data_IF_616553263357
#
_entry.id   IF_616553263357
#
_cell.length_a   1.000
_cell.length_b   1.000
_cell.length_c   1.000
_cell.angle_alpha   90.00
_cell.angle_beta   90.00
_cell.angle_gamma   90.00
#
_symmetry.space_group_name_H-M   'P 1'
#
loop_
_entity.id
_entity.type
_entity.pdbx_description
1 polymer ?
#
# COMPACT_ATOMS: atom_id res chain seq x y z
N UNK A 1 -16.50 24.73 -30.70
CA UNK A 1 -17.33 23.25 -30.08
C UNK A 1 -17.83 23.22 -31.45
N UNK A 2 -16.63 22.01 -32.20
CA UNK A 2 -17.60 21.48 -33.38
C UNK A 2 -17.93 19.76 -32.69
N UNK A 3 -18.92 19.28 -33.66
CA UNK A 3 -19.77 18.16 -33.29
C UNK A 3 -19.23 16.64 -33.02
N UNK A 4 -18.57 16.38 -32.06
CA UNK A 4 -17.91 15.43 -32.15
C UNK A 4 -18.70 13.64 -32.16
N UNK A 5 -20.06 13.99 -32.44
CA UNK A 5 -20.93 13.30 -32.59
C UNK A 5 -20.58 12.06 -33.95
N UNK A 6 -20.62 12.97 -34.55
CA UNK A 6 -20.59 12.14 -36.32
C UNK A 6 -19.39 11.23 -36.77
N UNK A 7 -18.39 11.28 -35.97
CA UNK A 7 -17.01 10.74 -36.69
C UNK A 7 -16.21 9.06 -35.72
N UNK A 8 -17.29 8.21 -34.72
CA UNK A 8 -16.87 7.20 -34.26
C UNK A 8 -16.86 6.26 -35.14
N UNK A 9 -15.70 5.65 -35.89
CA UNK A 9 -16.00 4.64 -36.53
C UNK A 9 -16.99 3.09 -36.36
N UNK A 10 -17.86 2.56 -37.14
CA UNK A 10 -18.31 1.32 -36.47
C UNK A 10 -17.54 0.53 -35.60
N UNK A 11 -17.69 -0.45 -34.40
CA UNK A 11 -17.31 -1.02 -33.52
C UNK A 11 -16.44 -2.00 -34.69
N UNK A 12 -15.58 -2.56 -34.43
CA UNK A 12 -14.92 -3.53 -35.52
C UNK A 12 -15.62 -5.14 -34.64
N UNK A 13 -15.64 -5.84 -35.56
CA UNK A 13 -15.91 -7.53 -35.08
C UNK A 13 -14.98 -8.27 -34.84
N UNK A 14 -13.57 -7.67 -35.56
CA UNK A 14 -12.58 -8.80 -35.65
C UNK A 14 -11.34 -8.16 -35.63
N UNK A 15 -9.78 -8.57 -35.22
CA UNK A 15 -9.00 -7.96 -35.85
C UNK A 15 -8.51 -7.48 -36.91
N UNK A 16 -9.26 -8.10 -38.21
CA UNK A 16 -8.86 -7.28 -39.26
C UNK A 16 -9.62 -6.17 -39.77
N UNK A 17 -9.54 -4.99 -39.42
CA UNK A 17 -10.32 -3.82 -39.27
C UNK A 17 -9.01 -2.32 -39.63
N UNK A 18 -9.29 -1.52 -40.48
CA UNK A 18 -9.17 -0.36 -40.91
C UNK A 18 -8.74 0.45 -39.42
N UNK A 19 -7.46 0.98 -39.53
CA UNK A 19 -7.79 2.46 -38.35
C UNK A 19 -7.80 3.70 -39.24
N UNK A 20 -8.24 4.06 -38.95
CA UNK A 20 -8.76 5.50 -39.65
C UNK A 20 -7.55 7.02 -39.24
N UNK A 21 -6.85 7.41 -40.29
CA UNK A 21 -5.60 8.49 -39.97
C UNK A 21 -5.85 8.94 -39.29
N UNK A 22 -6.87 9.53 -38.36
CA UNK A 22 -7.42 10.18 -36.90
C UNK A 22 -6.79 9.90 -35.63
N UNK A 23 -6.92 8.19 -36.08
CA UNK A 23 -6.61 7.36 -34.57
C UNK A 23 -4.92 6.67 -34.87
N UNK A 24 -4.37 7.35 -36.30
CA UNK A 24 -2.99 7.24 -35.97
C UNK A 24 -2.18 8.16 -35.52
N UNK A 25 -2.95 9.63 -34.85
CA UNK A 25 -2.18 10.60 -34.59
C UNK A 25 -2.68 10.88 -33.40
N UNK A 26 -1.50 11.78 -32.43
CA UNK A 26 -1.77 12.22 -30.91
C UNK A 26 -2.92 13.14 -31.30
N UNK A 27 -3.85 13.53 -30.10
CA UNK A 27 -4.29 14.76 -29.48
C UNK A 27 -3.93 16.05 -29.78
N UNK A 28 -2.27 16.05 -29.66
CA UNK A 28 -1.80 17.85 -29.31
C UNK A 28 -1.57 18.37 -30.36
N UNK A 29 -0.60 17.56 -30.90
CA UNK A 29 -0.05 18.16 -31.90
C UNK A 29 -0.49 17.49 -33.50
N UNK A 30 -1.15 16.09 -33.47
CA UNK A 30 -1.66 15.82 -34.73
C UNK A 30 0.14 14.76 -35.28
N UNK A 31 0.95 14.10 -34.46
CA UNK A 31 1.94 14.07 -34.90
C UNK A 31 1.75 12.11 -34.56
N UNK A 32 2.71 11.10 -35.54
CA UNK A 32 2.14 10.25 -35.12
C UNK A 32 2.30 8.74 -33.95
N UNK A 33 1.43 8.47 -33.32
CA UNK A 33 0.95 7.87 -32.67
C UNK A 33 0.97 5.91 -32.67
N UNK A 34 0.73 6.14 -33.82
CA UNK A 34 0.44 4.15 -34.37
C UNK A 34 2.03 3.81 -35.18
N UNK A 35 3.13 3.55 -34.47
CA UNK A 35 4.23 2.80 -34.83
C UNK A 35 3.85 1.67 -35.81
N UNK A 36 3.52 1.09 -35.39
CA UNK A 36 3.34 -0.29 -36.36
C UNK A 36 2.38 -0.96 -36.39
N UNK A 37 1.70 -1.53 -37.62
CA UNK A 37 0.71 -2.51 -37.75
C UNK A 37 0.73 -3.73 -38.65
N UNK A 38 1.25 -4.95 -37.94
CA UNK A 38 1.58 -6.03 -39.07
C UNK A 38 0.70 -6.29 -39.81
N UNK A 39 -0.66 -6.20 -40.02
CA UNK A 39 -1.91 -6.10 -41.22
C UNK A 39 -1.61 -5.04 -42.03
N UNK A 40 -0.74 -3.99 -41.91
CA UNK A 40 -0.62 -3.07 -42.84
C UNK A 40 -0.07 -3.34 -44.22
N UNK A 41 -1.39 -3.09 -45.01
CA UNK A 41 -0.45 -3.34 -46.61
C UNK A 41 0.81 -3.08 -47.15
N UNK A 42 1.32 -1.60 -46.70
CA UNK A 42 2.46 -0.76 -47.16
C UNK A 42 3.42 -1.92 -46.57
N UNK A 43 3.89 -2.62 -45.50
CA UNK A 43 4.46 -3.30 -45.25
C UNK A 43 5.00 -5.06 -45.82
N UNK A 44 3.59 -5.65 -46.60
CA UNK A 44 3.89 -6.64 -47.05
C UNK A 44 4.56 -7.05 -47.69
N UNK A 45 5.52 -8.24 -47.41
CA UNK A 45 6.30 -9.18 -48.37
C UNK A 45 5.19 -10.03 -49.32
N UNK A 46 5.71 -10.04 -50.69
CA UNK A 46 5.19 -10.40 -51.45
C UNK A 46 3.82 -11.62 -51.40
N UNK A 47 2.72 -10.97 -51.86
CA UNK A 47 1.42 -11.48 -51.76
C UNK A 47 1.24 -12.64 -52.70
N UNK A 48 2.23 -13.87 -52.49
CA UNK A 48 2.16 -15.69 -52.93
C UNK A 48 2.44 -16.68 -51.63
N UNK A 49 1.56 -16.35 -50.76
CA UNK A 49 1.50 -17.39 -50.35
C UNK A 49 0.26 -16.63 -48.97
N UNK A 50 -1.05 -17.42 -48.50
CA UNK A 50 -2.03 -16.95 -47.69
C UNK A 50 -1.61 -17.81 -46.48
N UNK A 51 -0.15 -17.36 -45.80
CA UNK A 51 0.18 -17.49 -44.49
C UNK A 51 -0.10 -16.20 -43.60
N UNK A 52 -1.38 -15.51 -43.37
CA UNK A 52 -1.39 -14.81 -42.39
C UNK A 52 -0.83 -14.93 -41.44
N UNK A 53 -0.34 -14.22 -40.63
CA UNK A 53 0.25 -14.23 -39.66
C UNK A 53 -0.72 -14.87 -37.96
N UNK A 54 -0.35 -15.80 -36.92
CA UNK A 54 -1.20 -16.40 -36.58
C UNK A 54 -2.15 -15.08 -35.67
N UNK A 55 -1.29 -13.87 -35.53
CA UNK A 55 -2.03 -12.25 -34.77
C UNK A 55 -1.46 -11.77 -34.99
N UNK A 56 -2.46 -10.62 -35.09
CA UNK A 56 -2.30 -8.82 -35.92
C UNK A 56 -1.28 -8.16 -34.33
N UNK A 57 -0.39 -7.94 -34.86
CA UNK A 57 0.29 -6.79 -34.07
C UNK A 57 0.13 -5.44 -34.05
N UNK A 58 -0.28 -4.58 -33.01
CA UNK A 58 -0.71 -2.85 -32.97
C UNK A 58 0.41 -2.51 -31.95
N UNK A 59 1.35 -1.73 -32.36
CA UNK A 59 2.49 -0.74 -31.76
C UNK A 59 2.13 0.64 -31.98
N UNK A 60 2.03 1.42 -30.53
CA UNK A 60 1.67 2.74 -30.10
C UNK A 60 2.87 3.22 -29.67
N UNK A 61 3.59 4.31 -30.21
CA UNK A 61 4.58 5.30 -29.26
C UNK A 61 4.54 6.48 -29.90
N UNK A 62 5.38 7.64 -29.10
CA UNK A 62 5.34 8.72 -29.93
C UNK A 62 6.96 9.10 -30.06
N UNK A 63 7.65 9.25 -31.01
CA UNK A 63 9.15 9.60 -31.24
C UNK A 63 9.95 10.21 -30.02
N UNK A 64 9.26 10.96 -28.85
CA UNK A 64 9.35 11.25 -27.61
C UNK A 64 9.63 10.01 -27.02
N UNK A 65 8.50 9.37 -26.81
CA UNK A 65 8.52 8.61 -25.72
C UNK A 65 9.93 6.96 -26.22
N UNK A 66 9.51 6.65 -27.55
CA UNK A 66 10.37 5.80 -28.04
C UNK A 66 12.29 6.77 -27.79
N UNK A 67 12.33 7.73 -27.81
CA UNK A 67 13.57 8.25 -27.74
C UNK A 67 14.22 8.07 -26.04
N UNK A 68 12.85 8.38 -25.24
CA UNK A 68 13.05 8.05 -23.89
C UNK A 68 12.85 6.47 -23.45
N UNK A 69 12.36 5.55 -24.49
CA UNK A 69 12.86 4.29 -24.18
C UNK A 69 14.49 3.74 -24.45
N UNK A 70 14.46 4.57 -25.42
CA UNK A 70 16.26 4.40 -26.37
C UNK A 70 17.58 4.67 -24.78
N UNK A 71 16.83 5.65 -24.69
CA UNK A 71 18.22 6.80 -23.92
C UNK A 71 18.08 5.77 -21.96
N UNK A 72 17.08 5.16 -22.11
CA UNK A 72 16.86 4.43 -20.56
C UNK A 72 17.66 3.32 -20.15
N UNK A 73 18.25 3.80 -18.96
CA UNK A 73 18.94 2.24 -18.62
C UNK A 73 18.51 1.10 -18.45
N UNK A 74 17.12 1.47 -17.62
CA UNK A 74 16.25 0.37 -17.00
C UNK A 74 14.79 0.50 -17.56
N UNK A 75 14.43 -0.68 -18.18
CA UNK A 75 12.81 -0.96 -18.82
C UNK A 75 12.77 -1.99 -17.89
N UNK A 76 11.30 -1.47 -17.66
CA UNK A 76 9.91 -2.35 -17.21
C UNK A 76 8.84 -3.05 -18.23
N UNK A 77 8.92 -4.04 -17.86
CA UNK A 77 8.27 -4.40 -18.91
C UNK A 77 6.70 -5.89 -18.57
N UNK A 78 5.91 -5.18 -18.61
CA UNK A 78 4.93 -6.24 -18.33
C UNK A 78 3.60 -6.32 -19.56
N UNK A 79 2.47 -7.93 -19.24
CA UNK A 79 1.56 -7.80 -20.26
C UNK A 79 0.45 -8.25 -19.53
N UNK A 80 -0.83 -7.34 -19.93
CA UNK A 80 -1.68 -7.45 -19.37
C UNK A 80 -3.45 -7.84 -20.17
N UNK A 81 -4.03 -9.21 -19.89
CA UNK A 81 -4.36 -9.77 -20.64
C UNK A 81 -6.37 -8.63 -20.38
N UNK A 82 -6.11 -8.70 -19.60
CA UNK A 82 -8.08 -8.17 -19.12
C UNK A 82 -8.40 -6.84 -19.56
N UNK A 83 -6.98 -6.21 -20.16
CA UNK A 83 -7.67 -4.50 -20.48
C UNK A 83 -7.90 -4.85 -22.12
N UNK A 84 -6.85 -5.72 -22.46
CA UNK A 84 -7.14 -6.19 -24.18
C UNK A 84 -8.14 -6.36 -24.75
N UNK A 85 -8.60 -5.18 -25.64
CA UNK A 85 -9.35 -5.28 -26.74
C UNK A 85 -10.16 -6.99 -26.98
N UNK A 86 -11.23 -7.46 -27.16
CA UNK A 86 -11.67 -8.71 -26.95
C UNK A 86 -11.12 -9.98 -28.84
N UNK A 87 -10.79 -9.03 -29.02
CA UNK A 87 -10.42 -9.47 -30.95
C UNK A 87 -8.21 -9.37 -30.32
N UNK A 88 -7.94 -8.93 -29.64
CA UNK A 88 -6.43 -9.26 -29.12
C UNK A 88 -6.56 -9.90 -27.56
N UNK A 89 -5.70 -10.84 -27.68
CA UNK A 89 -5.00 -11.70 -26.69
C UNK A 89 -4.35 -10.84 -25.48
N UNK A 90 -3.75 -9.78 -25.84
CA UNK A 90 -2.62 -8.90 -24.68
C UNK A 90 -2.53 -7.50 -24.81
N UNK A 91 -2.34 -6.94 -23.93
CA UNK A 91 -1.77 -5.68 -24.37
C UNK A 91 -0.65 -5.43 -23.55
N UNK A 92 0.56 -5.48 -24.01
CA UNK A 92 1.75 -5.48 -23.37
C UNK A 92 2.44 -3.98 -23.58
N UNK A 93 3.36 -3.61 -22.38
CA UNK A 93 3.34 -2.17 -21.30
C UNK A 93 4.47 -2.39 -21.88
N UNK A 94 5.24 -1.29 -22.81
CA UNK A 94 7.38 -0.44 -22.17
C UNK A 94 7.08 0.05 -21.51
N UNK A 95 7.69 0.35 -20.47
CA UNK A 95 7.93 1.86 -19.64
C UNK A 95 9.91 2.16 -19.71
N UNK A 96 9.68 3.30 -19.94
CA UNK A 96 11.15 3.72 -19.62
C UNK A 96 11.45 4.58 -17.87
N UNK A 97 12.22 4.63 -17.54
CA UNK A 97 12.06 5.48 -16.33
C UNK A 97 12.69 7.04 -16.93
N UNK A 98 12.18 7.39 -16.16
CA UNK A 98 12.65 9.21 -16.38
C UNK A 98 13.15 9.30 -14.45
N UNK A 99 14.54 9.18 -14.54
CA UNK A 99 14.76 9.47 -13.06
C UNK A 99 14.95 10.82 -12.55
N UNK A 100 14.10 10.73 -11.53
CA UNK A 100 14.63 11.45 -10.26
C UNK A 100 15.14 10.57 -9.38
N UNK A 101 16.29 10.68 -9.67
CA UNK A 101 17.62 9.85 -8.66
C UNK A 101 17.53 10.48 -7.19
N UNK A 102 17.20 11.37 -7.00
CA UNK A 102 17.78 11.92 -6.10
C UNK A 102 16.90 11.15 -4.44
N UNK A 103 16.12 10.65 -4.32
CA UNK A 103 15.03 10.05 -3.68
C UNK A 103 15.58 8.60 -2.62
N UNK A 104 15.62 8.08 -3.71
CA UNK A 104 16.14 6.70 -3.40
C UNK A 104 17.08 6.52 -2.85
N UNK A 105 18.80 7.12 -3.04
CA UNK A 105 19.57 6.97 -2.03
C UNK A 105 19.40 7.62 -0.59
N UNK A 106 18.96 8.58 -0.25
CA UNK A 106 18.70 9.65 0.59
C UNK A 106 17.61 8.76 1.46
N UNK A 107 16.67 7.94 0.81
CA UNK A 107 16.02 7.38 1.41
C UNK A 107 16.45 5.80 2.75
N UNK A 108 17.39 4.99 1.41
CA UNK A 108 18.61 4.06 2.35
C UNK A 108 19.04 4.67 3.24
N UNK A 109 20.38 5.81 3.17
CA UNK A 109 21.30 5.95 3.96
C UNK A 109 19.90 6.69 5.28
N UNK A 110 19.06 7.20 5.35
CA UNK A 110 18.13 7.49 6.73
C UNK A 110 17.95 6.12 6.88
N UNK A 111 17.79 5.40 6.79
CA UNK A 111 17.13 3.82 7.07
C UNK A 111 18.34 3.30 8.13
N UNK A 112 19.54 3.12 7.14
CA UNK A 112 21.01 2.74 7.45
C UNK A 112 21.42 3.30 8.70
N UNK A 113 20.87 4.60 8.72
CA UNK A 113 21.11 5.36 9.96
C UNK A 113 20.28 4.85 10.95
N UNK A 114 18.91 4.82 10.93
CA UNK A 114 18.82 4.49 12.26
C UNK A 114 18.59 2.96 12.32
N UNK A 115 18.87 2.14 11.09
CA UNK A 115 19.75 0.91 11.69
C UNK A 115 20.87 0.46 12.84
N UNK A 116 21.68 1.73 12.95
CA UNK A 116 23.02 2.10 13.48
C UNK A 116 22.68 1.49 15.04
N UNK A 117 21.20 1.71 15.34
CA UNK A 117 21.48 1.00 17.25
C UNK A 117 20.97 -0.04 17.12
N UNK A 118 21.20 -0.73 16.58
CA UNK A 118 21.19 -2.59 16.28
C UNK A 118 22.61 -3.11 16.34
N UNK A 119 24.14 -2.59 15.39
CA UNK A 119 25.28 -2.64 15.27
C UNK A 119 25.86 -2.70 16.74
N UNK A 120 27.06 -4.05 16.81
CA UNK A 120 27.70 -3.37 17.57
C UNK A 120 28.41 -2.29 18.26
N UNK A 121 28.25 -1.64 19.37
CA UNK A 121 29.15 -0.05 19.92
C UNK A 121 30.20 0.11 18.75
N UNK A 122 31.20 -0.83 18.85
CA UNK A 122 32.64 -0.91 18.29
C UNK A 122 32.44 -0.21 16.79
N UNK A 123 31.33 -0.63 16.25
CA UNK A 123 31.21 -0.56 14.53
C UNK A 123 30.45 0.46 14.35
N UNK A 124 29.17 1.25 15.01
CA UNK A 124 28.53 2.41 15.04
C UNK A 124 29.50 3.45 14.29
N UNK A 125 30.73 3.91 14.69
CA UNK A 125 31.24 5.18 14.58
C UNK A 125 31.97 4.75 12.52
N UNK A 126 32.50 3.84 12.31
CA UNK A 126 33.01 3.70 10.94
C UNK A 126 31.82 3.59 10.36
N UNK A 127 30.70 2.87 10.45
CA UNK A 127 29.53 2.60 9.25
C UNK A 127 29.05 4.07 9.63
N UNK A 128 28.62 4.69 10.68
CA UNK A 128 28.70 6.52 9.98
C UNK A 128 28.92 7.26 9.25
N UNK A 129 30.75 6.75 8.95
CA UNK A 129 31.39 7.66 8.29
C UNK A 129 31.14 7.41 7.17
N UNK A 130 30.89 5.32 6.77
CA UNK A 130 30.57 4.61 5.75
C UNK A 130 29.97 5.40 4.70
N UNK A 131 28.37 5.27 5.86
CA UNK A 131 27.20 6.25 5.25
C UNK A 131 27.24 7.43 4.41
N UNK A 132 28.51 8.20 4.77
CA UNK A 132 28.25 9.44 4.64
C UNK A 132 29.50 9.41 3.25
N UNK A 133 30.43 8.69 3.05
CA UNK A 133 31.01 8.41 1.70
C UNK A 133 30.92 8.05 0.90
N UNK A 134 29.40 7.18 0.96
CA UNK A 134 29.11 6.69 0.23
C UNK A 134 27.93 7.56 -1.12
N UNK A 135 27.79 8.73 -0.37
CA UNK A 135 26.79 10.04 -0.99
C UNK A 135 27.37 10.70 -2.06
N UNK A 136 26.69 10.67 -3.30
CA UNK A 136 27.44 11.75 -3.95
C UNK A 136 27.14 13.49 -3.74
N UNK A 137 27.89 14.32 -4.27
CA UNK A 137 28.08 15.95 -3.80
C UNK A 137 26.19 16.80 -3.79
N UNK A 138 25.64 16.29 -4.69
CA UNK A 138 24.50 16.85 -4.29
C UNK A 138 23.24 16.28 -3.02
N UNK A 139 23.39 14.73 -3.08
CA UNK A 139 22.58 13.95 -1.82
C UNK A 139 23.80 14.42 -0.49
N UNK A 140 24.99 14.66 -0.64
CA UNK A 140 25.92 15.28 0.14
C UNK A 140 25.31 16.54 0.89
N UNK A 141 24.94 17.91 0.01
CA UNK A 141 24.25 18.65 0.40
C UNK A 141 22.90 18.47 0.86
N UNK A 142 22.46 17.77 0.25
CA UNK A 142 20.86 17.82 0.71
C UNK A 142 21.00 16.83 2.39
N UNK A 143 21.77 16.02 2.73
CA UNK A 143 21.78 16.27 3.95
C UNK A 143 22.70 16.00 4.95
N UNK A 144 23.48 17.03 4.21
CA UNK A 144 24.72 18.12 5.23
C UNK A 144 24.00 18.13 6.75
N UNK A 145 22.91 18.97 6.74
CA UNK A 145 22.06 19.22 7.88
C UNK A 145 22.28 17.93 8.99
N UNK A 146 21.47 16.77 8.41
CA UNK A 146 21.02 15.82 9.32
C UNK A 146 22.45 15.23 9.53
N UNK A 147 23.14 14.94 8.49
CA UNK A 147 24.72 14.41 9.36
C UNK A 147 25.59 15.11 10.24
N UNK A 148 25.07 16.72 10.25
CA UNK A 148 25.47 17.63 10.82
C UNK A 148 24.74 16.98 12.47
N UNK A 149 23.73 17.28 12.49
CA UNK A 149 23.09 16.92 13.80
C UNK A 149 23.22 15.46 14.44
N UNK A 150 23.21 14.89 13.55
CA UNK A 150 23.32 13.47 14.18
C UNK A 150 24.73 13.08 14.92
N UNK A 151 25.57 13.44 14.03
CA UNK A 151 27.15 13.32 14.44
C UNK A 151 27.16 14.20 16.05
N UNK A 152 26.71 15.56 16.20
CA UNK A 152 26.73 16.34 17.20
C UNK A 152 26.35 16.01 18.56
N UNK A 153 24.61 15.30 18.37
CA UNK A 153 24.06 14.77 19.30
C UNK A 153 23.91 13.66 19.47
N UNK A 154 23.88 12.62 18.57
CA UNK A 154 24.25 10.93 18.72
C UNK A 154 25.32 10.29 18.89
N UNK A 155 26.32 10.56 17.98
CA UNK A 155 27.45 9.91 17.81
C UNK A 155 28.51 9.80 19.22
N UNK A 156 28.26 11.07 20.05
CA UNK A 156 28.83 11.17 21.29
C UNK A 156 28.24 10.45 22.48
N UNK A 157 26.98 9.75 22.71
CA UNK A 157 26.49 8.88 23.27
C UNK A 157 25.98 7.79 23.07
N UNK A 158 26.71 7.26 22.05
CA UNK A 158 26.63 5.49 21.29
C UNK A 158 25.36 4.55 22.14
N UNK A 159 25.96 4.62 23.91
CA UNK A 159 25.87 3.70 24.75
C UNK A 159 24.28 3.67 24.90
N UNK A 160 23.94 5.23 25.08
CA UNK A 160 22.47 5.67 25.37
C UNK A 160 21.53 5.20 24.78
N UNK A 161 21.51 5.33 23.38
CA UNK A 161 20.70 4.87 22.35
C UNK A 161 21.08 3.32 21.55
N UNK A 162 22.50 2.99 21.75
CA UNK A 162 22.21 1.59 20.91
C UNK A 162 21.31 0.65 22.06
N UNK A 163 21.11 -0.78 21.48
CA UNK A 163 20.24 -1.33 21.66
C UNK A 163 20.42 -3.02 21.08
N UNK A 164 21.70 -2.99 20.57
CA UNK A 164 22.65 -4.14 20.49
C UNK A 164 22.48 -5.00 20.93
N UNK A 165 22.48 -5.08 22.21
CA UNK A 165 23.20 -6.65 23.89
C UNK A 165 21.50 -5.84 24.38
N UNK A 166 20.64 -5.25 24.29
CA UNK A 166 19.29 -5.25 25.19
C UNK A 166 18.54 -6.09 24.69
N UNK A 167 18.35 -7.09 25.51
CA UNK A 167 16.62 -8.22 25.75
C UNK A 167 16.10 -8.03 24.64
N UNK A 168 15.64 -6.60 25.50
CA UNK A 168 14.33 -6.08 24.60
C UNK A 168 14.49 -5.11 23.75
N UNK A 169 14.72 -4.62 22.57
CA UNK A 169 15.17 -4.08 21.89
C UNK A 169 14.00 -2.84 21.06
N UNK A 170 12.74 -3.64 21.53
CA UNK A 170 11.36 -2.88 21.24
C UNK A 170 11.11 -1.62 22.48
N UNK A 171 10.12 -0.91 21.72
CA UNK A 171 9.83 0.22 22.72
C UNK A 171 8.26 -0.16 23.11
N UNK A 172 7.63 -1.48 23.02
CA UNK A 172 6.75 -2.37 23.50
C UNK A 172 6.46 -1.96 25.44
N UNK A 173 7.24 -1.55 26.31
CA UNK A 173 6.85 -1.22 27.25
C UNK A 173 6.76 -0.04 27.90
N UNK A 174 7.40 0.47 27.37
CA UNK A 174 7.15 2.53 26.82
C UNK A 174 5.85 3.00 26.50
N UNK A 175 5.07 1.76 24.93
CA UNK A 175 4.28 1.92 24.22
C UNK A 175 3.03 1.55 25.00
N UNK A 176 3.26 0.35 26.28
CA UNK A 176 2.27 -0.27 27.05
C UNK A 176 1.99 0.87 28.14
N UNK A 177 3.25 1.61 28.39
CA UNK A 177 2.71 3.13 29.56
C UNK A 177 2.07 3.95 28.95
N UNK A 178 2.69 4.39 28.19
CA UNK A 178 1.87 6.11 27.16
C UNK A 178 0.69 5.29 27.04
N UNK A 179 -0.01 4.19 26.65
CA UNK A 179 -1.33 3.90 26.45
C UNK A 179 -2.09 3.67 27.64
N UNK A 180 -1.45 3.24 28.48
CA UNK A 180 -1.86 3.39 30.22
C UNK A 180 -2.24 4.43 30.75
N UNK A 181 -1.26 5.63 30.05
CA UNK A 181 -0.80 7.12 31.10
C UNK A 181 -2.35 7.54 29.77
N UNK A 182 -2.21 7.87 28.68
CA UNK A 182 -3.56 8.10 27.57
C UNK A 182 -4.88 7.85 28.62
N UNK A 183 -5.00 7.10 28.89
CA UNK A 183 -6.45 6.14 29.44
C UNK A 183 -6.85 6.42 30.68
N UNK A 184 -5.24 7.15 31.60
CA UNK A 184 -5.78 7.89 33.14
C UNK A 184 -5.95 9.63 32.43
N UNK A 185 -5.47 9.59 31.37
CA UNK A 185 -5.82 11.64 30.95
C UNK A 185 -7.08 11.79 30.35
N UNK A 186 -7.71 11.05 29.71
CA UNK A 186 -9.31 10.68 29.45
C UNK A 186 -9.59 11.31 28.44
N UNK A 187 -8.97 13.21 28.41
CA UNK A 187 -8.99 14.20 27.32
C UNK A 187 -7.66 14.06 26.24
N UNK A 188 -7.64 14.27 25.02
CA UNK A 188 -6.32 14.14 24.32
C UNK A 188 -6.13 15.63 24.44
N UNK A 189 -6.39 16.66 24.78
CA UNK A 189 -5.64 18.53 25.52
C UNK A 189 -6.39 18.31 26.88
N UNK A 190 -5.86 17.15 27.96
CA UNK A 190 -6.09 17.93 29.42
C UNK A 190 -5.80 19.53 29.47
N UNK A 191 -6.84 20.10 30.17
CA UNK A 191 -5.85 21.61 31.11
C UNK A 191 -5.14 21.14 32.13
N UNK A 192 -4.22 21.89 32.65
CA UNK A 192 -2.87 22.09 32.98
C UNK A 192 -3.07 21.03 34.51
N UNK A 193 -4.35 21.71 35.28
CA UNK A 193 -4.58 20.64 36.87
C UNK A 193 -5.62 19.15 36.34
N UNK A 194 -5.46 18.97 35.01
CA UNK A 194 -6.52 17.99 35.15
C UNK A 194 -4.99 16.80 34.63
N UNK A 195 -4.26 17.23 34.23
CA UNK A 195 -2.84 16.78 34.02
C UNK A 195 -1.91 16.85 35.16
N UNK A 196 -2.19 17.55 35.90
CA UNK A 196 -1.38 17.41 37.08
C UNK A 196 -1.76 16.28 37.97
N UNK A 197 -3.27 16.27 37.67
CA UNK A 197 -4.08 15.56 39.18
C UNK A 197 -3.52 14.23 38.15
N UNK A 198 -3.73 13.80 37.13
CA UNK A 198 -3.41 12.68 36.60
C UNK A 198 -1.82 12.00 36.88
N UNK A 199 -0.69 12.98 36.87
CA UNK A 199 0.44 12.68 37.30
C UNK A 199 0.34 12.22 38.73
N UNK A 200 -0.06 13.28 39.48
CA UNK A 200 -0.15 12.76 41.07
C UNK A 200 -0.72 11.33 41.51
N UNK A 201 -2.16 10.69 40.58
CA UNK A 201 -2.32 9.67 40.76
C UNK A 201 -1.86 8.35 39.77
N UNK A 202 -0.81 9.01 39.07
CA UNK A 202 0.08 7.99 39.21
C UNK A 202 1.47 7.93 39.88
N UNK A 203 1.78 8.51 40.11
CA UNK A 203 3.24 8.60 41.06
C UNK A 203 2.30 7.26 42.53
N UNK A 204 1.26 8.23 43.01
CA UNK A 204 0.30 7.28 43.85
C UNK A 204 0.45 5.56 43.67
N UNK A 205 -0.11 5.40 42.25
CA UNK A 205 -0.11 4.30 41.43
C UNK A 205 1.93 3.48 42.05
N UNK A 206 2.41 4.12 41.38
CA UNK A 206 4.23 3.29 41.20
C UNK A 206 4.35 3.66 43.00
N UNK A 207 4.25 4.54 44.41
CA UNK A 207 4.07 4.30 45.22
C UNK A 207 3.92 2.95 46.14
N UNK A 208 2.31 2.90 45.56
CA UNK A 208 1.80 1.51 46.17
C UNK A 208 2.07 0.11 46.15
N UNK A 209 2.42 0.49 44.48
CA UNK A 209 3.41 -0.81 43.52
C UNK A 209 4.45 -0.69 44.43
N UNK A 210 5.14 -0.32 45.23
CA UNK A 210 6.52 -0.43 45.48
C UNK A 210 6.90 -0.92 46.91
N UNK A 211 5.27 -0.24 47.64
CA UNK A 211 5.21 -0.72 49.16
C UNK A 211 5.12 -2.19 48.99
N UNK A 212 3.96 -2.54 47.84
CA UNK A 212 3.52 -3.98 47.98
C UNK A 212 5.07 -4.50 47.15
N UNK A 213 5.87 -4.73 46.77
CA UNK A 213 6.87 -5.23 46.23
C UNK A 213 7.97 -5.18 47.54
N UNK A 214 8.44 -4.11 48.38
CA UNK A 214 8.66 -3.99 49.52
C UNK A 214 8.47 -4.94 50.75
N UNK A 215 7.25 -5.18 50.52
CA UNK A 215 6.78 -6.32 51.42
C UNK A 215 6.94 -7.63 50.78
N UNK A 216 7.05 -8.12 49.97
CA UNK A 216 7.13 -9.58 49.39
C UNK A 216 6.14 -9.46 48.90
N UNK A 217 5.04 -9.14 48.50
CA UNK A 217 3.68 -9.42 47.78
C UNK A 217 4.39 -8.55 46.21
N UNK A 218 3.56 -9.23 45.12
CA UNK A 218 3.24 -9.02 43.91
C UNK A 218 2.67 -8.29 44.20
N UNK A 219 3.18 -6.93 43.41
CA UNK A 219 2.20 -6.01 42.68
C UNK A 219 0.91 -6.46 42.21
N UNK A 220 -0.51 -5.91 42.72
CA UNK A 220 -1.72 -6.46 42.04
C UNK A 220 -1.60 -5.71 40.83
N UNK A 221 -1.33 -5.86 39.79
CA UNK A 221 -2.16 -5.72 38.34
C UNK A 221 -3.24 -5.40 38.55
N UNK A 222 -4.54 -4.45 38.82
CA UNK A 222 -5.70 -4.78 37.99
C UNK A 222 -5.53 -5.21 36.90
N UNK A 223 -5.59 -6.49 36.90
CA UNK A 223 -6.42 -7.25 35.57
C UNK A 223 -7.64 -6.72 35.49
N UNK A 224 -7.63 -6.25 34.56
CA UNK A 224 -9.25 -5.98 34.38
C UNK A 224 -10.70 -6.84 35.35
N UNK A 225 -11.37 -5.75 35.95
CA UNK A 225 -12.53 -6.72 36.98
C UNK A 225 -12.60 -7.77 36.24
N UNK A 226 -12.33 -9.05 36.35
CA UNK A 226 -12.73 -10.17 36.32
C UNK A 226 -13.29 -10.89 37.54
N UNK A 227 -14.53 -9.95 37.66
CA UNK A 227 -15.62 -10.07 39.17
C UNK A 227 -15.66 -11.77 38.47
N UNK A 228 -15.37 -12.68 39.23
CA UNK A 228 -15.60 -13.95 39.61
C UNK A 228 -16.85 -14.10 38.42
N UNK A 229 -16.22 -14.80 37.12
CA UNK A 229 -17.55 -14.92 36.07
C UNK A 229 -16.40 -16.03 35.59
N UNK A 230 -16.44 -17.56 36.18
CA UNK A 230 -16.76 -18.78 35.26
C UNK A 230 -15.81 -18.22 33.87
N UNK A 231 -14.40 -18.53 33.78
CA UNK A 231 -13.44 -18.43 32.97
C UNK A 231 -13.63 -19.74 32.16
N UNK A 232 -14.18 -20.66 32.84
CA UNK A 232 -15.22 -21.88 32.38
C UNK A 232 -15.81 -21.49 31.57
N UNK A 233 -16.30 -22.01 30.59
CA UNK A 233 -17.16 -21.55 29.33
C UNK A 233 -17.52 -20.43 28.36
N UNK A 234 -17.46 -19.57 29.18
CA UNK A 234 -17.76 -18.19 28.32
C UNK A 234 -16.78 -17.76 27.40
N UNK A 235 -15.56 -17.78 27.79
CA UNK A 235 -14.04 -17.19 27.06
C UNK A 235 -13.86 -18.24 25.72
N UNK A 236 -14.43 -19.56 25.96
CA UNK A 236 -14.18 -20.46 25.02
C UNK A 236 -15.44 -20.80 24.41
N UNK A 237 -16.53 -20.25 24.59
CA UNK A 237 -17.62 -20.57 24.24
C UNK A 237 -17.81 -19.01 23.52
N UNK A 238 -17.20 -17.93 23.55
CA UNK A 238 -17.16 -16.67 22.71
C UNK A 238 -15.62 -17.20 21.64
N UNK A 239 -15.20 -17.91 21.19
CA UNK A 239 -13.81 -18.04 20.46
C UNK A 239 -15.02 -19.42 19.40
N UNK A 240 -15.58 -20.65 20.46
CA UNK A 240 -16.44 -21.02 19.73
C UNK A 240 -17.72 -20.85 19.32
N UNK A 241 -18.48 -19.83 19.70
CA UNK A 241 -19.84 -19.58 19.22
C UNK A 241 -19.10 -17.66 18.09
N UNK A 242 -18.50 -17.26 18.61
CA UNK A 242 -17.85 -16.42 17.33
C UNK A 242 -16.88 -17.25 16.34
N UNK A 243 -16.01 -18.09 16.86
CA UNK A 243 -15.60 -18.72 15.48
C UNK A 243 -16.49 -19.45 14.54
N UNK A 244 -17.93 -19.97 15.17
CA UNK A 244 -19.17 -20.70 14.48
C UNK A 244 -19.75 -19.80 13.58
N UNK A 245 -19.73 -18.34 13.97
CA UNK A 245 -20.70 -17.35 13.72
C UNK A 245 -19.74 -16.63 12.08
N UNK A 246 -18.31 -16.65 12.70
CA UNK A 246 -17.86 -16.48 11.45
C UNK A 246 -17.53 -17.12 10.37
N UNK A 247 -17.84 -18.44 10.51
CA UNK A 247 -17.24 -19.49 9.57
C UNK A 247 -19.00 -19.59 8.79
N UNK A 248 -19.99 -18.90 9.33
CA UNK A 248 -21.14 -19.37 8.95
C UNK A 248 -21.55 -18.03 8.34
N UNK A 249 -21.61 -16.99 8.95
CA UNK A 249 -21.50 -15.38 7.80
C UNK A 249 -20.67 -15.63 6.67
N UNK A 250 -19.10 -16.43 6.64
CA UNK A 250 -18.20 -16.39 5.75
C UNK A 250 -18.67 -17.53 4.75
N UNK A 251 -18.79 -18.43 5.22
CA UNK A 251 -19.71 -19.64 4.05
C UNK A 251 -21.10 -18.83 3.64
N UNK A 252 -21.73 -18.41 4.05
CA UNK A 252 -23.43 -18.32 3.64
C UNK A 252 -23.04 -16.84 2.57
N UNK A 253 -22.26 -15.49 3.10
CA UNK A 253 -21.70 -14.62 2.77
C UNK A 253 -20.96 -14.47 1.35
N UNK A 254 -20.03 -15.34 1.22
CA UNK A 254 -19.52 -15.56 0.18
C UNK A 254 -20.01 -16.96 -0.94
N UNK A 255 -20.72 -18.07 -0.17
CA UNK A 255 -22.08 -18.79 -1.39
C UNK A 255 -22.71 -17.54 -1.65
N UNK A 256 -23.24 -16.90 -0.90
CA UNK A 256 -24.79 -16.11 -1.95
C UNK A 256 -23.63 -14.79 -2.82
N UNK A 257 -22.54 -14.25 -2.50
CA UNK A 257 -21.73 -13.59 -3.42
C UNK A 257 -21.17 -14.56 -4.73
N UNK A 258 -21.29 -15.98 -4.62
CA UNK A 258 -21.11 -16.70 -5.61
C UNK A 258 -21.97 -17.08 -6.64
N UNK A 259 -23.28 -17.47 -5.91
CA UNK A 259 -24.68 -17.61 -6.94
C UNK A 259 -24.89 -16.58 -7.47
N UNK A 260 -24.55 -15.30 -6.93
CA UNK A 260 -25.23 -13.72 -7.73
C UNK A 260 -24.40 -13.33 -8.77
N UNK A 261 -22.91 -13.26 -8.42
CA UNK A 261 -22.26 -12.73 -9.27
C UNK A 261 -22.10 -13.85 -10.73
N UNK A 262 -22.36 -15.45 -10.02
CA UNK A 262 -21.98 -16.46 -10.94
C UNK A 262 -23.40 -16.26 -12.16
N UNK A 263 -24.38 -15.82 -12.14
CA UNK A 263 -25.63 -15.75 -12.70
C UNK A 263 -24.71 -15.03 -14.42
N UNK A 264 -25.71 -15.93 -15.20
CA UNK A 264 -25.06 -15.49 -16.74
C UNK A 264 -25.08 -13.87 -17.02
N UNK A 265 -26.32 -12.81 -16.35
CA UNK A 265 -26.16 -12.03 -16.80
C UNK A 265 -25.09 -10.88 -15.92
N UNK A 266 -24.21 -11.37 -14.96
CA UNK A 266 -23.03 -10.49 -14.55
C UNK A 266 -21.87 -11.47 -14.85
N UNK A 267 -21.77 -12.50 -14.84
CA UNK A 267 -20.64 -13.50 -15.27
C UNK A 267 -19.75 -13.02 -16.19
N UNK A 268 -20.16 -11.99 -17.02
CA UNK A 268 -19.42 -11.58 -18.28
C UNK A 268 -18.81 -10.06 -17.87
N UNK A 269 -18.89 -9.35 -16.81
CA UNK A 269 -18.67 -8.16 -16.38
C UNK A 269 -17.45 -8.55 -15.26
N UNK A 270 -16.14 -7.97 -16.00
CA UNK A 270 -15.32 -8.18 -15.35
C UNK A 270 -14.78 -7.64 -14.02
N UNK A 271 -15.82 -6.87 -13.05
CA UNK A 271 -15.97 -6.39 -11.91
C UNK A 271 -16.38 -8.04 -11.09
N UNK A 272 -17.22 -8.36 -12.16
CA UNK A 272 -18.36 -9.50 -11.00
C UNK A 272 -17.24 -10.69 -11.06
N UNK A 273 -16.47 -11.12 -12.39
CA UNK A 273 -15.63 -12.06 -12.00
C UNK A 273 -14.39 -11.89 -10.94
N UNK A 274 -13.98 -10.77 -10.53
CA UNK A 274 -13.42 -10.09 -9.52
C UNK A 274 -13.52 -10.22 -8.28
N UNK A 275 -15.22 -9.98 -8.09
CA UNK A 275 -15.80 -10.58 -6.96
C UNK A 275 -15.72 -12.17 -6.76
N UNK A 276 -16.24 -13.12 -7.73
CA UNK A 276 -16.31 -14.64 -7.84
C UNK A 276 -14.79 -14.79 -6.99
N UNK A 277 -13.72 -14.33 -7.72
CA UNK A 277 -12.23 -14.74 -7.37
C UNK A 277 -12.13 -14.38 -5.76
N UNK A 278 -12.55 -13.31 -5.36
CA UNK A 278 -12.43 -13.13 -4.16
C UNK A 278 -13.16 -13.77 -3.35
N UNK A 279 -14.27 -14.09 -3.30
CA UNK A 279 -15.84 -15.11 -2.76
C UNK A 279 -14.52 -16.21 -2.75
N UNK A 280 -14.33 -16.82 -3.95
CA UNK A 280 -13.80 -18.37 -3.83
C UNK A 280 -12.17 -18.15 -2.65
N UNK A 281 -11.52 -17.13 -2.80
CA UNK A 281 -10.10 -16.94 -2.11
C UNK A 281 -11.03 -17.18 -0.57
N UNK A 282 -11.78 -16.35 -0.77
CA UNK A 282 -12.41 -15.95 0.97
C UNK A 282 -13.16 -17.44 1.79
N UNK A 283 -13.69 -18.13 0.80
CA UNK A 283 -14.45 -19.62 1.29
C UNK A 283 -13.06 -20.49 1.54
N UNK A 284 -12.30 -20.37 0.31
CA UNK A 284 -10.82 -21.53 0.64
C UNK A 284 -9.88 -21.09 2.51
N UNK A 285 -10.38 -20.08 2.64
CA UNK A 285 -9.19 -19.41 4.00
C UNK A 285 -10.42 -19.71 4.95
N UNK A 286 -11.91 -19.73 4.55
CA UNK A 286 -12.57 -19.53 5.94
C UNK A 286 -12.69 -21.18 6.26
N UNK A 287 -12.56 -21.87 5.11
CA UNK A 287 -13.14 -23.90 5.28
C UNK A 287 -11.89 -24.29 5.92
N UNK A 288 -10.02 -23.62 5.52
CA UNK A 288 -8.89 -23.86 6.62
C UNK A 288 -9.13 -23.07 8.12
N UNK A 289 -10.10 -22.28 8.23
CA UNK A 289 -10.39 -21.82 9.77
C UNK A 289 -11.16 -22.58 10.05
N UNK A 290 -12.09 -23.71 9.53
CA UNK A 290 -12.76 -24.58 10.68
C UNK A 290 -11.74 -25.59 10.56
N UNK A 291 -10.57 -25.80 10.03
CA UNK A 291 -9.50 -27.09 10.83
C UNK A 291 -8.99 -26.50 12.17
N UNK A 292 -8.88 -25.08 12.16
CA UNK A 292 -8.00 -24.59 13.26
C UNK A 292 -9.21 -24.36 14.47
N UNK A 293 -10.52 -23.75 14.16
CA UNK A 293 -11.86 -24.30 14.99
C UNK A 293 -11.77 -25.76 15.56
N UNK A 294 -12.16 -26.70 14.77
CA UNK A 294 -12.03 -27.79 15.10
C UNK A 294 -11.04 -28.98 16.32
N UNK A 295 -9.97 -28.21 15.78
CA UNK A 295 -8.55 -28.99 16.47
C UNK A 295 -8.20 -28.03 17.67
N UNK A 296 -8.05 -26.60 17.40
CA UNK A 296 -7.64 -25.29 18.91
C UNK A 296 -9.17 -25.52 19.74
N UNK A 297 -10.12 -24.81 18.28
CA UNK A 297 -11.35 -24.28 19.47
C UNK A 297 -12.24 -25.52 20.21
N UNK A 298 -12.50 -26.69 19.89
CA UNK A 298 -13.07 -28.04 20.04
C UNK A 298 -12.02 -28.71 20.74
N UNK A 299 -10.82 -28.40 21.06
CA UNK A 299 -9.96 -29.17 21.62
C UNK A 299 -9.86 -30.71 21.56
N UNK A 300 -10.62 -31.10 19.80
CA UNK A 300 -10.35 -32.44 19.55
C UNK A 300 -8.90 -32.63 19.63
N UNK A 301 -8.10 -33.73 19.73
CA UNK A 301 -6.62 -34.12 19.74
C UNK A 301 -6.93 -35.16 18.36
N UNK A 302 -6.59 -34.85 17.48
CA UNK A 302 -6.51 -36.14 16.15
C UNK A 302 -5.33 -36.28 15.80
N UNK A 303 -4.81 -37.81 16.15
CA UNK A 303 -3.50 -37.89 15.78
C UNK A 303 -3.55 -38.44 14.36
N UNK A 304 -3.77 -37.87 13.25
CA UNK A 304 -4.08 -38.04 11.85
C UNK A 304 -2.62 -38.01 11.25
N UNK A 305 -1.88 -38.84 10.00
CA UNK A 305 -0.75 -39.14 9.72
C UNK A 305 -0.41 -37.75 8.75
N UNK A 306 -1.42 -37.53 8.17
CA UNK A 306 -1.53 -35.79 7.18
C UNK A 306 -1.28 -34.60 8.27
N UNK A 307 -0.79 -34.37 9.44
CA UNK A 307 -0.88 -33.30 10.47
C UNK A 307 0.33 -32.42 9.69
N UNK A 308 1.80 -32.91 9.78
CA UNK A 308 2.63 -31.96 8.65
C UNK A 308 2.01 -31.59 7.66
N UNK A 309 1.22 -31.99 6.46
CA UNK A 309 0.97 -32.06 5.16
C UNK A 309 -0.13 -30.35 5.31
N UNK A 310 -1.37 -30.90 6.24
CA UNK A 310 -1.83 -30.17 6.84
C UNK A 310 -1.58 -28.55 7.00
N UNK A 311 -0.73 -28.85 8.06
CA UNK A 311 0.10 -27.31 8.63
C UNK A 311 0.63 -26.79 7.56
N UNK A 312 1.37 -27.27 6.37
CA UNK A 312 2.16 -26.57 5.11
C UNK A 312 1.11 -26.03 4.22
N UNK A 313 0.33 -26.70 4.56
CA UNK A 313 -1.06 -26.39 3.24
C UNK A 313 -1.36 -24.89 3.91
N UNK A 314 -1.99 -24.94 5.45
CA UNK A 314 -2.06 -24.18 6.09
C UNK A 314 -1.20 -22.91 6.35
N UNK A 315 0.22 -23.28 6.21
CA UNK A 315 1.00 -22.17 6.09
C UNK A 315 1.10 -21.28 4.89
N UNK A 316 1.15 -22.04 3.40
CA UNK A 316 1.03 -21.84 2.20
C UNK A 316 -0.71 -20.79 1.68
N UNK A 317 -1.75 -21.30 2.39
CA UNK A 317 -3.23 -20.59 2.10
C UNK A 317 -2.88 -19.25 2.94
N UNK A 318 -2.25 -19.46 3.91
CA UNK A 318 -2.19 -18.10 4.55
C UNK A 318 -1.58 -16.90 4.21
N UNK A 319 -0.37 -17.51 3.22
CA UNK A 319 0.79 -16.54 2.81
C UNK A 319 -0.14 -15.89 1.62
N UNK A 320 -1.32 -16.91 0.72
CA UNK A 320 -1.78 -16.18 -0.16
C UNK A 320 -2.81 -15.36 0.45
N UNK A 321 -3.76 -14.87 1.56
CA UNK A 321 -4.37 -14.08 2.28
C UNK A 321 -3.50 -13.01 2.56
N UNK A 322 -2.42 -13.07 2.44
CA UNK A 322 -1.52 -11.67 2.69
C UNK A 322 -1.48 -10.91 1.27
N UNK A 323 -1.20 -11.44 0.46
CA UNK A 323 -1.88 -10.59 -0.91
C UNK A 323 -2.69 -9.39 -0.64
N UNK A 324 -3.49 -10.14 0.01
CA UNK A 324 -4.80 -8.82 -0.14
C UNK A 324 -4.74 -7.79 1.20
N UNK A 325 -4.09 -7.92 2.05
CA UNK A 325 -3.60 -6.54 2.55
C UNK A 325 -2.50 -5.55 2.08
N UNK A 326 -1.75 -5.88 0.97
CA UNK A 326 -0.81 -5.64 0.28
C UNK A 326 -1.77 -4.69 -1.23
N UNK A 327 -2.66 -5.62 -1.72
CA UNK A 327 -4.12 -4.61 -2.49
C UNK A 327 -4.56 -4.11 -1.56
N UNK A 328 -5.24 -3.66 -0.70
CA UNK A 328 -6.12 -2.84 0.18
C UNK A 328 -4.83 -1.83 0.73
N UNK A 329 -3.45 -1.94 0.91
CA UNK A 329 -2.68 -0.71 1.22
C UNK A 329 -2.42 0.07 -0.03
N UNK A 330 -2.42 -0.92 -1.24
CA UNK A 330 -2.76 0.22 -2.88
C UNK A 330 -3.61 0.89 -2.83
N UNK A 331 -4.93 0.31 -2.59
CA UNK A 331 -6.16 0.99 -2.41
C UNK A 331 -6.31 2.28 -1.65
N UNK A 332 -5.78 2.15 -0.46
CA UNK A 332 -6.04 3.56 0.29
C UNK A 332 -4.80 4.30 0.32
N UNK A 333 -3.93 4.29 -0.36
CA UNK A 333 -2.88 4.82 -0.75
C UNK A 333 -3.24 6.38 -2.27
N UNK A 334 -4.44 5.66 -2.89
CA UNK A 334 -5.05 6.18 -4.11
C UNK A 334 -6.06 7.13 -3.65
N UNK A 335 -6.73 6.82 -2.65
CA UNK A 335 -7.93 7.46 -2.40
C UNK A 335 -7.30 8.70 -1.20
N UNK A 336 -5.87 8.43 -0.91
CA UNK A 336 -5.28 9.40 0.15
C UNK A 336 -4.68 10.31 -1.31
N UNK A 337 -4.44 9.84 -2.27
CA UNK A 337 -3.62 11.22 -3.26
C UNK A 337 -4.95 11.84 -3.78
N UNK A 338 -6.31 11.38 -4.20
CA UNK A 338 -7.69 12.49 -4.72
C UNK A 338 -8.08 13.56 -4.10
N UNK A 339 -7.72 12.85 -2.24
CA UNK A 339 -7.63 14.27 -1.19
C UNK A 339 -6.79 15.13 -1.16
N UNK A 340 -5.67 14.96 -1.47
CA UNK A 340 -4.87 16.01 -1.35
C UNK A 340 -4.80 16.58 -2.96
N UNK A 341 -5.17 15.86 -4.03
CA UNK A 341 -5.74 16.95 -4.91
C UNK A 341 -6.71 18.01 -4.93
N UNK A 342 -7.82 17.52 -4.04
CA UNK A 342 -8.62 18.56 -4.20
C UNK A 342 -8.55 19.67 -3.27
N UNK A 343 -7.78 19.52 -2.38
CA UNK A 343 -7.43 20.06 -1.30
C UNK A 343 -6.56 21.52 -1.76
N UNK A 344 -5.31 20.68 -2.76
CA UNK A 344 -4.85 21.79 -3.67
C UNK A 344 -5.67 22.66 -4.32
N UNK A 345 -6.43 22.07 -5.36
CA UNK A 345 -7.78 23.06 -6.08
C UNK A 345 -8.48 24.13 -5.75
N UNK A 346 -9.04 23.92 -4.04
CA UNK A 346 -9.79 24.27 -3.49
C UNK A 346 -9.18 25.52 -2.35
N UNK A 347 -7.85 25.40 -2.24
CA UNK A 347 -6.63 26.87 -2.15
C UNK A 347 -5.76 27.18 -3.32
N UNK A 348 -6.34 26.96 -4.16
CA UNK A 348 -5.88 28.05 -5.25
C UNK A 348 -7.09 28.63 -6.02
N UNK A 349 -8.45 28.31 -5.22
CA UNK A 349 -9.57 28.75 -6.00
C UNK A 349 -9.57 30.17 -4.49
N UNK A 350 -9.33 29.86 -3.44
CA UNK A 350 -9.53 31.16 -2.36
C UNK A 350 -8.61 31.87 -2.55
N UNK A 351 -7.17 31.49 -3.25
CA UNK A 351 -6.21 32.80 -3.48
C UNK A 351 -6.48 33.79 -4.97
N UNK A 352 -7.25 33.39 -5.78
CA UNK A 352 -7.51 34.30 -6.68
C UNK A 352 -9.08 35.03 -6.32
N UNK A 353 -10.01 34.57 -5.57
CA UNK A 353 -10.67 35.87 -4.57
C UNK A 353 -10.37 36.88 -3.76
N UNK A 354 -9.11 36.90 -3.19
CA UNK A 354 -8.14 37.99 -2.48
C UNK A 354 -7.59 38.87 -2.82
N UNK A 355 -7.85 38.82 -4.82
CA UNK A 355 -7.14 40.14 -5.40
C UNK A 355 -8.22 41.17 -5.77
N UNK A 356 -8.37 42.27 -5.33
CA UNK A 356 -9.72 43.27 -5.88
C UNK A 356 -8.80 44.17 -6.81
N UNK A 357 -9.48 43.96 -7.93
CA UNK A 357 -9.01 44.86 -9.01
C UNK A 357 -9.29 46.40 -8.99
N UNK A 358 -8.65 47.28 -8.19
CA UNK A 358 -8.85 49.10 -8.50
C UNK A 358 -7.86 49.31 -9.61
N UNK A 359 -8.65 49.84 -10.69
CA UNK A 359 -7.69 50.49 -11.67
C UNK A 359 -8.36 52.15 -11.15
N UNK A 360 -7.59 52.90 -11.22
CA UNK A 360 -7.69 54.53 -11.13
C UNK A 360 -7.79 55.35 -12.44
N UNK A 361 -9.24 55.54 -12.92
CA UNK A 361 -9.42 56.48 -14.24
C UNK A 361 -8.38 57.79 -13.82
N UNK A 362 -7.64 57.83 -14.72
CA UNK A 362 -7.39 59.40 -15.59
C UNK A 362 -7.07 59.68 -16.40
N UNK A 363 -8.45 60.78 -17.02
CA UNK A 363 -8.44 61.59 -18.15
C UNK A 363 -7.78 62.72 -18.19
N UNK A 364 -7.01 62.75 -19.29
CA UNK A 364 -6.60 64.36 -20.08
C UNK A 364 -5.72 63.59 -21.43
N UNK A 365 -6.47 63.33 -22.60
CA UNK A 365 -6.71 64.66 -23.54
C UNK A 365 -4.98 65.13 -23.51
N UNK A 366 -4.91 64.93 -24.77
CA UNK A 366 -4.31 65.88 -25.62
C UNK A 366 -3.62 64.90 -26.88
N UNK A 367 -4.12 65.10 -28.45
CA UNK A 367 -3.51 64.69 -29.57
C UNK A 367 -4.28 63.83 -30.14
#
# INVERSE_FOLDING_TARGET
MHNRRKMTPGLPQSSSFVIPDLYTRDYRNHERLLLHDSDDPKYGINQSEHVRSPGRVLIWSSDVQLNLLFDSERLHMDGTFSTSPSMFDQVFIIQAFLHETYNLMIRCVIRQMMALALVPEQYVQSLFVDLGEELNDDEREELANLFKYFNAQWMRQISMWNVYEVPDKTNNFSEGYNHRFKRRIHNSHPNIWAFIDSIRKEVDTVHDIIIQINSGMRPRTKRPNISGTTTSSIASNSYIYGGAITIAVGIIGHICSLLTFSRRVLRHVSTSMFFMVLAVSDLIYVLMSIYDFVMDGLQITTSTPYYVEICRLRGFINGFSMIREFLNTIQRKKTQEQHVHTRALHNLTAAKSQHPTHMPTKALSSI
#
